data_IF_696389363616
#
_entry.id   IF_696389363616
#
_cell.length_a   1.000
_cell.length_b   1.000
_cell.length_c   1.000
_cell.angle_alpha   90.00
_cell.angle_beta   90.00
_cell.angle_gamma   90.00
#
_symmetry.space_group_name_H-M   'P 1'
#
loop_
_entity.id
_entity.type
_entity.pdbx_description
1 polymer ?
#
# COMPACT_ATOMS: atom_id res chain seq x y z
N UNK A 1 -37.18 20.82 32.46
CA UNK A 1 -36.38 21.44 31.97
C UNK A 1 -34.94 20.90 32.04
N UNK A 2 -34.71 19.81 31.62
CA UNK A 2 -33.47 19.46 31.30
C UNK A 2 -32.71 19.35 30.97
N UNK A 3 -32.15 20.36 28.98
CA UNK A 3 -31.37 19.92 28.09
C UNK A 3 -30.41 19.16 28.26
N UNK A 4 -30.30 17.71 28.27
CA UNK A 4 -28.94 17.31 28.03
C UNK A 4 -28.21 17.63 26.87
N UNK A 5 -27.32 18.68 27.08
CA UNK A 5 -26.44 19.04 26.28
C UNK A 5 -25.79 17.37 26.15
N UNK A 6 -25.84 16.73 24.64
CA UNK A 6 -25.24 15.73 23.90
C UNK A 6 -24.67 16.44 22.89
N UNK A 7 -23.19 17.22 23.68
CA UNK A 7 -22.51 18.12 22.55
C UNK A 7 -21.54 17.23 21.90
N UNK A 8 -22.45 16.55 20.64
CA UNK A 8 -21.63 15.99 19.39
C UNK A 8 -20.08 15.81 19.28
N UNK A 9 -19.52 15.46 20.16
CA UNK A 9 -17.87 15.91 20.36
C UNK A 9 -17.13 15.19 19.10
N UNK A 10 -16.85 16.03 17.62
CA UNK A 10 -17.12 16.03 16.47
C UNK A 10 -15.32 15.14 16.48
N UNK A 11 -15.69 13.70 15.87
CA UNK A 11 -14.10 13.25 15.56
C UNK A 11 -13.59 14.33 14.52
N UNK A 12 -12.30 14.87 15.40
CA UNK A 12 -11.64 15.75 14.34
C UNK A 12 -10.43 14.40 13.22
N UNK A 13 -10.44 14.55 11.87
CA UNK A 13 -9.56 13.68 10.89
C UNK A 13 -8.15 14.01 11.07
N UNK A 14 -7.89 13.77 10.98
CA UNK A 14 -6.14 14.42 10.86
C UNK A 14 -5.65 13.49 9.63
N UNK A 15 -5.45 14.73 8.58
CA UNK A 15 -4.99 14.09 7.24
C UNK A 15 -3.90 14.37 6.97
N UNK A 16 -2.37 13.33 6.86
CA UNK A 16 -1.59 13.78 6.74
C UNK A 16 -1.05 13.37 5.38
N UNK A 17 -0.28 14.79 4.49
CA UNK A 17 -0.03 14.70 3.12
C UNK A 17 1.30 15.60 3.08
N UNK A 18 2.45 15.29 2.05
CA UNK A 18 3.24 16.15 1.87
C UNK A 18 2.92 17.68 2.04
N UNK A 19 2.25 18.30 0.67
CA UNK A 19 2.03 19.21 0.83
C UNK A 19 1.09 20.06 1.57
N UNK A 20 0.77 19.63 3.03
CA UNK A 20 -0.01 19.75 4.48
C UNK A 20 1.11 19.81 5.37
N UNK A 21 2.43 19.50 5.48
CA UNK A 21 2.17 18.14 6.45
C UNK A 21 3.49 19.74 7.42
N UNK A 22 3.68 21.05 6.95
CA UNK A 22 4.28 22.05 7.47
C UNK A 22 3.22 22.91 8.49
N UNK A 23 2.46 23.10 7.83
CA UNK A 23 1.15 23.43 8.28
C UNK A 23 0.47 22.60 9.57
N UNK A 24 0.28 21.71 9.60
CA UNK A 24 0.15 20.12 10.61
C UNK A 24 0.75 20.58 11.25
N UNK A 25 2.29 20.41 11.12
CA UNK A 25 3.54 20.35 12.57
C UNK A 25 3.09 22.01 13.54
N UNK A 26 2.90 22.85 12.94
CA UNK A 26 2.68 24.04 13.29
C UNK A 26 1.43 24.04 14.25
N UNK A 27 -0.13 23.31 13.74
CA UNK A 27 -1.18 23.34 14.36
C UNK A 27 -1.22 22.82 15.74
N UNK A 28 -0.19 21.39 15.39
CA UNK A 28 -0.57 19.83 16.24
C UNK A 28 0.51 20.33 17.10
N UNK A 29 2.12 21.28 16.89
CA UNK A 29 2.50 20.99 17.64
C UNK A 29 4.17 19.82 17.31
N UNK A 30 4.06 19.41 16.18
CA UNK A 30 4.73 18.40 15.82
C UNK A 30 6.03 18.30 15.38
N UNK A 31 7.30 17.89 16.25
CA UNK A 31 8.79 18.14 15.85
C UNK A 31 9.12 16.93 14.81
N UNK A 32 10.43 17.30 14.63
CA UNK A 32 10.92 16.53 13.41
C UNK A 32 10.94 17.09 12.25
N UNK A 33 12.16 17.37 11.63
CA UNK A 33 11.97 17.67 9.81
C UNK A 33 11.70 16.89 9.04
N UNK A 34 11.29 15.30 9.43
CA UNK A 34 10.94 14.41 8.47
C UNK A 34 11.80 13.80 8.02
N UNK A 35 12.84 14.04 8.28
CA UNK A 35 14.34 13.27 7.28
C UNK A 35 14.58 11.52 8.51
N UNK A 36 15.24 10.89 8.05
CA UNK A 36 15.56 9.68 8.47
C UNK A 36 16.24 9.35 9.87
N UNK A 37 17.32 10.85 10.25
CA UNK A 37 17.85 10.72 11.35
C UNK A 37 16.40 11.99 12.26
N UNK A 38 15.71 12.57 11.65
CA UNK A 38 14.64 13.62 12.97
C UNK A 38 13.09 13.25 12.28
N UNK A 39 12.70 11.96 12.39
CA UNK A 39 11.15 11.43 11.86
C UNK A 39 10.38 13.04 12.92
N UNK A 40 9.34 12.45 12.12
CA UNK A 40 8.31 13.70 12.54
C UNK A 40 7.28 12.48 13.22
N UNK A 41 7.57 13.42 14.73
CA UNK A 41 6.93 12.39 16.14
C UNK A 41 5.46 12.64 16.38
N UNK A 42 4.80 11.92 16.08
CA UNK A 42 3.12 11.84 16.60
C UNK A 42 2.40 11.46 17.96
N UNK A 43 3.32 11.80 18.93
CA UNK A 43 2.80 11.08 20.52
C UNK A 43 1.66 11.48 21.12
N UNK A 44 1.47 12.99 21.13
CA UNK A 44 0.58 13.91 22.00
C UNK A 44 -0.58 14.45 21.03
N UNK A 45 -1.47 13.89 20.65
CA UNK A 45 -3.21 14.22 20.63
C UNK A 45 -4.35 14.58 21.90
N UNK A 46 -4.37 15.51 21.81
CA UNK A 46 -5.40 15.37 22.98
C UNK A 46 -7.03 15.32 22.51
N UNK A 47 -7.16 14.71 20.90
CA UNK A 47 -8.66 14.96 20.51
C UNK A 47 -9.16 13.18 20.47
N UNK A 48 -10.02 12.51 21.10
CA UNK A 48 -10.30 11.67 21.12
C UNK A 48 -11.98 11.61 20.31
N UNK A 49 -12.56 10.47 19.46
CA UNK A 49 -11.56 9.82 19.12
C UNK A 49 -10.86 10.16 17.73
N UNK A 50 -9.68 9.58 18.03
CA UNK A 50 -8.61 9.85 17.42
C UNK A 50 -8.34 8.91 15.74
N UNK A 51 -8.82 9.85 14.65
CA UNK A 51 -8.99 9.44 13.00
C UNK A 51 -7.22 10.28 12.64
N UNK A 52 -5.82 9.14 11.93
CA UNK A 52 -5.48 9.46 11.36
C UNK A 52 -5.14 9.22 10.13
N UNK A 53 -5.12 9.13 9.08
CA UNK A 53 -4.97 8.77 7.37
C UNK A 53 -3.62 9.85 6.98
N UNK A 54 -2.45 9.51 6.50
CA UNK A 54 -1.68 9.28 6.23
C UNK A 54 -1.57 8.87 4.63
N UNK A 55 -1.50 9.82 3.87
CA UNK A 55 -1.80 9.35 2.24
C UNK A 55 -0.65 10.00 1.13
N UNK A 56 0.15 9.74 0.28
CA UNK A 56 1.28 9.74 -0.74
C UNK A 56 2.44 10.63 0.11
N UNK A 57 3.18 9.97 1.06
CA UNK A 57 3.57 10.80 1.97
C UNK A 57 5.13 9.79 1.55
N UNK A 58 6.61 10.91 1.48
CA UNK A 58 7.69 10.18 2.30
C UNK A 58 8.54 10.28 2.91
N UNK A 59 8.08 11.47 3.72
CA UNK A 59 8.83 11.62 4.90
C UNK A 59 8.48 10.80 5.98
N UNK A 60 9.36 10.34 6.94
CA UNK A 60 9.88 9.78 7.91
C UNK A 60 8.87 9.78 9.18
N UNK A 61 8.16 9.12 9.59
CA UNK A 61 7.26 9.21 10.79
C UNK A 61 7.24 8.34 12.14
N UNK A 62 6.97 9.04 13.13
CA UNK A 62 7.13 7.99 14.07
C UNK A 62 6.00 8.56 14.92
N UNK A 63 5.04 7.07 14.85
CA UNK A 63 3.92 7.54 16.12
C UNK A 63 4.03 6.56 16.86
N UNK A 64 3.94 6.98 17.94
CA UNK A 64 3.99 6.28 19.38
C UNK A 64 3.11 6.71 20.59
N UNK A 65 2.86 5.86 21.75
CA UNK A 65 2.44 5.95 22.73
C UNK A 65 0.75 6.64 22.52
N UNK A 66 -0.04 6.10 22.06
CA UNK A 66 -1.37 6.68 21.07
C UNK A 66 -2.53 5.23 21.33
N UNK A 67 -3.60 6.11 21.41
CA UNK A 67 -4.99 5.09 21.71
C UNK A 67 -5.59 5.64 20.40
N UNK A 68 -5.40 5.40 18.96
CA UNK A 68 -6.26 5.37 18.16
C UNK A 68 -7.45 4.76 17.69
N UNK A 69 -8.57 5.65 17.31
CA UNK A 69 -9.80 4.20 16.77
C UNK A 69 -9.63 4.07 15.34
N UNK A 70 -8.89 4.72 14.36
CA UNK A 70 -8.41 4.52 12.60
C UNK A 70 -7.48 4.87 12.65
N UNK A 71 -6.36 4.13 12.01
CA UNK A 71 -5.16 4.07 11.44
C UNK A 71 -4.92 4.07 9.89
N UNK A 72 -5.45 5.09 9.03
CA UNK A 72 -4.55 4.88 7.43
C UNK A 72 -3.85 5.09 6.86
N UNK A 73 -3.02 4.01 6.44
CA UNK A 73 -1.29 4.67 5.69
C UNK A 73 -2.26 4.19 4.33
N UNK A 74 -1.73 5.31 3.23
CA UNK A 74 -1.92 5.04 2.03
C UNK A 74 -0.67 5.23 1.15
N UNK A 75 0.25 4.08 0.74
CA UNK A 75 1.31 4.94 -0.91
C UNK A 75 1.63 5.59 -0.26
N UNK A 76 1.96 5.38 1.57
CA UNK A 76 3.13 5.78 2.56
C UNK A 76 4.65 5.27 2.59
N UNK A 77 5.46 5.51 2.63
CA UNK A 77 6.64 5.05 3.54
C UNK A 77 7.25 5.66 4.44
N UNK A 78 8.37 4.87 5.21
CA UNK A 78 8.94 5.30 6.47
C UNK A 78 8.51 5.36 6.99
N UNK A 79 7.10 4.48 7.93
CA UNK A 79 6.35 4.77 9.14
C UNK A 79 6.95 3.84 10.15
N UNK A 80 6.79 4.21 11.39
CA UNK A 80 7.16 3.58 12.45
C UNK A 80 6.16 3.70 12.82
N UNK A 81 5.69 2.60 13.97
CA UNK A 81 4.29 2.61 14.70
C UNK A 81 4.25 1.99 16.07
N UNK A 82 4.99 2.51 17.18
CA UNK A 82 5.16 1.88 17.91
C UNK A 82 4.63 1.94 19.07
N UNK A 83 4.04 1.35 20.14
CA UNK A 83 3.65 1.12 21.57
C UNK A 83 1.93 1.84 21.42
N UNK A 84 1.70 1.53 20.38
CA UNK A 84 -0.19 2.40 20.11
C UNK A 84 -1.35 0.79 20.71
N UNK A 85 -1.77 1.71 20.68
CA UNK A 85 -3.18 0.66 20.64
C UNK A 85 -4.23 1.22 19.87
N UNK A 86 -4.36 0.07 18.32
CA UNK A 86 -5.31 1.13 17.51
C UNK A 86 -6.48 0.14 17.33
N UNK A 87 -7.27 0.77 16.95
CA UNK A 87 -8.96 -0.36 16.85
C UNK A 87 -9.12 -1.06 15.35
N UNK A 88 -8.58 0.02 14.57
CA UNK A 88 -8.52 -0.34 12.88
C UNK A 88 -7.65 -0.08 12.23
N UNK A 89 -6.89 -0.88 11.83
CA UNK A 89 -5.26 -0.31 10.94
C UNK A 89 -5.42 -1.01 9.78
N UNK A 90 -5.80 0.01 8.62
CA UNK A 90 -5.35 0.07 7.26
C UNK A 90 -4.03 0.18 6.86
N UNK A 91 -3.66 -0.47 5.95
CA UNK A 91 -2.37 -0.67 5.49
C UNK A 91 -2.24 -0.87 3.68
N UNK A 92 -2.27 0.34 3.08
CA UNK A 92 -2.39 0.10 1.52
C UNK A 92 -1.15 0.39 0.65
N UNK A 93 -0.55 -0.55 -0.22
CA UNK A 93 0.52 0.40 -0.83
C UNK A 93 1.71 0.88 0.03
N UNK A 94 1.80 0.69 1.30
CA UNK A 94 3.09 1.10 2.17
C UNK A 94 4.44 0.31 1.68
N UNK A 95 5.64 1.20 2.10
CA UNK A 95 6.66 0.13 2.02
C UNK A 95 7.78 1.23 3.21
N UNK A 96 8.30 0.17 3.86
CA UNK A 96 9.58 0.43 4.87
C UNK A 96 8.50 0.70 5.80
N UNK A 97 7.62 -0.01 6.39
CA UNK A 97 6.85 0.10 7.59
C UNK A 97 7.25 -0.63 8.87
N UNK A 98 7.17 -0.07 9.66
CA UNK A 98 7.58 -0.59 11.04
C UNK A 98 6.59 -0.70 11.94
N UNK A 99 5.92 -2.11 12.49
CA UNK A 99 4.57 -2.21 13.55
C UNK A 99 5.46 -2.76 14.77
N UNK A 100 5.60 -1.92 15.94
CA UNK A 100 6.48 -2.11 17.05
C UNK A 100 5.93 -2.35 18.39
N UNK A 101 5.26 -3.88 19.08
CA UNK A 101 4.49 -3.61 20.11
C UNK A 101 3.21 -3.16 19.98
N UNK A 102 2.57 -3.06 19.42
CA UNK A 102 1.13 -2.73 19.46
C UNK A 102 0.23 -3.42 19.47
N UNK A 103 -0.85 -3.23 19.92
CA UNK A 103 -2.17 -3.60 20.17
C UNK A 103 -3.25 -3.05 19.17
N UNK A 104 -3.57 -4.25 18.23
CA UNK A 104 -4.32 -4.09 16.79
C UNK A 104 -5.58 -5.09 16.94
N UNK A 105 -6.75 -4.15 17.12
CA UNK A 105 -7.80 -4.59 17.17
C UNK A 105 -8.06 -5.69 15.33
N UNK A 106 -8.10 -5.07 14.51
CA UNK A 106 -8.56 -4.73 13.16
C UNK A 106 -7.46 -4.34 12.57
N UNK A 107 -6.88 -5.60 11.48
CA UNK A 107 -6.04 -5.56 10.51
C UNK A 107 -6.39 -5.92 9.24
N UNK A 108 -6.23 -4.58 8.52
CA UNK A 108 -6.40 -4.64 7.01
C UNK A 108 -5.10 -3.96 6.69
N UNK A 109 -4.43 -5.45 6.15
CA UNK A 109 -3.31 -4.88 5.28
C UNK A 109 -3.75 -5.27 3.61
N UNK A 110 -3.75 -4.00 2.47
CA UNK A 110 -3.60 -4.59 1.22
C UNK A 110 -1.96 -3.82 0.20
N UNK A 111 -1.19 -4.98 0.13
CA UNK A 111 0.07 -5.05 -0.72
C UNK A 111 1.02 -3.63 0.66
N UNK A 112 1.56 -4.31 0.56
CA UNK A 112 2.92 -3.49 1.81
C UNK A 112 4.63 -4.32 1.43
N UNK A 113 5.42 -3.67 1.67
CA UNK A 113 6.70 -4.14 1.05
C UNK A 113 7.76 -3.71 2.16
N UNK A 114 8.97 -4.19 2.19
CA UNK A 114 10.28 -4.15 3.32
C UNK A 114 9.86 -3.75 4.66
N UNK A 115 8.42 -4.12 4.97
CA UNK A 115 7.81 -3.56 6.34
C UNK A 115 8.23 -5.01 7.38
N UNK A 116 8.28 -4.38 8.14
CA UNK A 116 9.09 -4.90 9.78
C UNK A 116 7.86 -5.12 10.91
N UNK A 117 7.29 -6.16 11.31
CA UNK A 117 6.37 -6.57 12.44
C UNK A 117 6.84 -6.84 13.31
N UNK A 118 6.88 -6.53 14.81
CA UNK A 118 7.62 -6.99 15.67
C UNK A 118 7.03 -6.92 17.00
N UNK A 119 6.73 -7.95 17.59
CA UNK A 119 5.92 -7.86 19.00
C UNK A 119 4.78 -7.59 19.05
N UNK A 120 3.72 -7.15 17.78
CA UNK A 120 2.50 -7.07 17.85
C UNK A 120 1.18 -8.32 18.49
N UNK A 121 0.45 -7.46 18.66
CA UNK A 121 -0.90 -8.38 19.35
C UNK A 121 -1.91 -8.02 18.70
N UNK A 122 -2.56 -9.00 17.43
CA UNK A 122 -3.32 -9.13 16.66
C UNK A 122 -4.29 -9.59 16.92
N UNK A 123 -6.14 -8.97 17.25
CA UNK A 123 -6.89 -9.64 17.81
C UNK A 123 -7.91 -10.02 16.53
N UNK A 124 -7.86 -9.48 15.52
CA UNK A 124 -8.69 -9.54 14.36
C UNK A 124 -7.75 -9.33 12.62
N UNK A 125 -7.09 -10.54 12.58
CA UNK A 125 -6.32 -10.53 11.23
C UNK A 125 -7.28 -10.50 10.38
N UNK A 126 -7.79 -9.62 9.59
CA UNK A 126 -8.33 -10.17 7.99
C UNK A 126 -7.34 -10.52 7.41
N UNK A 127 -6.87 -11.75 7.58
CA UNK A 127 -6.09 -12.04 6.57
C UNK A 127 -5.90 -12.20 4.89
N UNK A 128 -4.89 -11.54 4.33
CA UNK A 128 -4.90 -11.32 3.23
C UNK A 128 -5.38 -12.41 2.73
N UNK A 129 -6.44 -12.00 1.73
CA UNK A 129 -6.70 -12.86 0.74
C UNK A 129 -5.74 -12.64 -0.33
N UNK A 130 -4.63 -13.35 -0.66
CA UNK A 130 -3.70 -13.28 -1.24
C UNK A 130 -4.42 -14.07 -2.65
N UNK A 131 -5.01 -13.03 -3.23
CA UNK A 131 -5.79 -12.70 -4.79
C UNK A 131 -4.85 -12.62 -5.58
N UNK A 132 -3.50 -12.70 -5.39
CA UNK A 132 -2.03 -12.68 -6.24
C UNK A 132 -1.84 -14.41 -6.95
N UNK A 133 -2.36 -15.14 -6.21
CA UNK A 133 -2.56 -16.14 -6.59
C UNK A 133 -3.66 -17.21 -7.57
N UNK A 134 -5.18 -16.65 -7.82
CA UNK A 134 -6.23 -17.66 -8.13
C UNK A 134 -5.90 -16.75 -10.24
N UNK A 135 -4.98 -15.99 -10.44
CA UNK A 135 -4.79 -16.67 -11.86
C UNK A 135 -3.16 -17.35 -11.71
N UNK A 136 -3.74 -19.02 -10.73
CA UNK A 136 -2.84 -19.78 -11.07
C UNK A 136 -3.66 -21.02 -12.29
N UNK A 137 -4.51 -20.19 -13.01
CA UNK A 137 -4.09 -21.09 -14.43
C UNK A 137 -3.23 -20.32 -15.23
N UNK A 138 -2.13 -21.00 -14.80
CA UNK A 138 -1.24 -21.11 -16.15
C UNK A 138 -0.40 -19.99 -16.38
N UNK A 139 0.28 -19.49 -16.07
CA UNK A 139 1.25 -18.22 -16.63
C UNK A 139 1.22 -17.84 -18.27
N UNK A 140 1.31 -18.96 -18.82
CA UNK A 140 1.42 -19.56 -20.21
C UNK A 140 -0.24 -19.44 -21.14
N UNK A 141 -1.24 -19.62 -20.35
CA UNK A 141 -2.63 -19.64 -20.98
C UNK A 141 -3.36 -18.97 -20.43
N UNK A 142 -2.99 -17.98 -19.45
CA UNK A 142 -3.99 -16.62 -19.38
C UNK A 142 -3.51 -15.33 -19.82
N UNK A 143 -2.12 -15.11 -20.23
CA UNK A 143 -1.45 -14.38 -20.51
C UNK A 143 -1.08 -14.17 -22.10
N UNK A 144 -0.81 -14.99 -22.18
CA UNK A 144 -0.23 -15.63 -23.92
C UNK A 144 -1.60 -15.54 -25.30
N UNK A 145 -3.14 -15.76 -24.21
CA UNK A 145 -3.83 -16.40 -25.09
C UNK A 145 -4.36 -14.40 -25.86
N UNK A 146 -4.10 -13.72 -24.96
CA UNK A 146 -4.60 -12.32 -25.03
C UNK A 146 -3.90 -11.54 -25.63
N UNK A 147 -2.94 -11.50 -25.83
CA UNK A 147 -1.47 -10.75 -27.00
C UNK A 147 -2.01 -11.77 -28.28
N UNK A 148 -1.46 -12.97 -27.97
CA UNK A 148 -1.27 -13.82 -29.42
C UNK A 148 -2.62 -13.55 -30.77
N UNK A 149 -3.92 -13.67 -29.44
CA UNK A 149 -5.54 -13.00 -30.13
C UNK A 149 -5.25 -11.90 -30.78
N UNK A 150 -4.85 -10.51 -30.83
CA UNK A 150 -4.49 -9.65 -30.79
C UNK A 150 -3.85 -9.84 -32.08
N UNK A 151 -2.34 -10.16 -31.90
CA UNK A 151 -1.19 -10.21 -32.63
C UNK A 151 -1.47 -10.96 -34.32
N UNK A 152 -2.75 -12.44 -33.96
CA UNK A 152 -3.08 -13.03 -34.76
C UNK A 152 -4.37 -12.09 -35.59
N UNK A 153 -5.22 -11.14 -34.84
CA UNK A 153 -6.40 -10.15 -35.54
C UNK A 153 -5.27 -9.38 -36.15
N UNK A 154 -4.74 -8.83 -35.90
CA UNK A 154 -3.71 -7.80 -36.67
C UNK A 154 -2.92 -8.42 -37.69
N UNK A 155 -2.61 -9.49 -37.61
CA UNK A 155 -1.98 -10.13 -39.25
C UNK A 155 -2.94 -10.48 -39.59
N UNK A 156 -4.33 -10.91 -39.45
CA UNK A 156 -5.46 -11.13 -40.07
C UNK A 156 -6.04 -9.56 -41.26
N UNK A 157 -6.03 -8.59 -40.06
CA UNK A 157 -6.42 -7.63 -40.94
C UNK A 157 -5.61 -6.76 -41.46
N UNK A 158 -4.22 -6.99 -41.03
CA UNK A 158 -3.61 -6.51 -42.28
C UNK A 158 -3.18 -7.58 -43.42
N UNK A 159 -3.14 -8.59 -43.51
CA UNK A 159 -3.02 -9.17 -44.82
C UNK A 159 -4.49 -8.72 -46.00
N UNK A 160 -5.80 -8.58 -44.85
CA UNK A 160 -6.84 -8.31 -45.59
C UNK A 160 -6.47 -6.61 -46.35
N UNK A 161 -5.51 -5.76 -45.29
CA UNK A 161 -5.97 -4.39 -46.15
C UNK A 161 -4.60 -4.00 -47.03
N UNK A 162 -3.87 -4.68 -46.69
CA UNK A 162 -2.49 -4.59 -47.47
C UNK A 162 -1.67 -5.31 -48.70
N UNK A 163 -1.43 -5.14 -49.90
CA UNK A 163 -0.38 -5.73 -50.56
C UNK A 163 1.05 -6.21 -50.62
N UNK A 164 0.98 -5.60 -48.61
CA UNK A 164 2.62 -5.63 -47.89
C UNK A 164 2.80 -6.85 -48.17
N UNK A 165 3.98 -7.42 -48.46
CA UNK A 165 4.69 -8.76 -48.35
C UNK A 165 4.68 -9.23 -47.16
N UNK A 166 3.87 -10.30 -46.96
CA UNK A 166 3.79 -10.85 -45.67
C UNK A 166 4.96 -11.11 -44.50
N UNK A 167 6.02 -11.37 -44.79
CA UNK A 167 7.40 -11.09 -44.05
C UNK A 167 7.45 -10.14 -43.02
N UNK A 168 6.36 -8.94 -43.51
CA UNK A 168 6.96 -7.48 -42.66
C UNK A 168 6.07 -7.51 -41.75
N UNK A 169 4.79 -7.92 -41.72
CA UNK A 169 4.12 -7.91 -40.87
C UNK A 169 4.07 -8.66 -39.52
N UNK A 170 4.61 -10.09 -39.93
CA UNK A 170 5.52 -11.42 -39.27
C UNK A 170 6.64 -10.50 -37.86
N UNK A 171 7.00 -9.94 -38.77
CA UNK A 171 8.19 -9.23 -37.60
C UNK A 171 8.13 -8.39 -37.22
N UNK A 172 7.00 -7.51 -37.02
CA UNK A 172 6.53 -6.56 -36.33
C UNK A 172 5.63 -6.98 -35.24
N UNK A 173 4.75 -8.18 -35.71
CA UNK A 173 4.14 -8.70 -34.80
C UNK A 173 5.12 -9.83 -33.56
N UNK A 174 5.97 -10.47 -34.31
CA UNK A 174 6.80 -11.09 -33.27
C UNK A 174 7.89 -10.00 -32.42
N UNK A 175 7.98 -8.55 -32.72
CA UNK A 175 8.81 -8.20 -31.89
C UNK A 175 7.75 -7.34 -31.58
N UNK A 176 6.49 -7.02 -31.33
CA UNK A 176 5.62 -6.76 -30.07
C UNK A 176 5.65 -8.06 -29.23
N UNK A 177 5.45 -9.12 -29.74
CA UNK A 177 5.41 -10.26 -28.56
C UNK A 177 5.90 -10.90 -27.84
N UNK A 178 7.31 -10.02 -28.29
CA UNK A 178 8.66 -10.76 -27.34
C UNK A 178 8.56 -9.08 -26.89
N UNK A 179 8.62 -8.03 -27.04
CA UNK A 179 8.46 -7.33 -26.00
C UNK A 179 7.39 -7.42 -24.62
N UNK A 180 6.18 -7.90 -25.44
CA UNK A 180 5.00 -7.68 -24.23
C UNK A 180 6.01 -8.67 -23.59
N UNK A 181 6.55 -9.88 -23.77
CA UNK A 181 6.38 -10.92 -22.74
C UNK A 181 7.77 -10.29 -22.39
N UNK A 182 8.70 -9.87 -22.42
CA UNK A 182 10.16 -8.60 -22.03
C UNK A 182 9.28 -7.89 -20.49
N UNK A 183 8.24 -7.05 -21.10
CA UNK A 183 7.77 -6.61 -20.06
C UNK A 183 7.16 -6.68 -19.13
N UNK A 184 6.68 -8.00 -19.31
CA UNK A 184 6.08 -9.07 -18.34
C UNK A 184 7.24 -9.52 -17.33
N UNK A 185 7.97 -10.02 -18.00
CA UNK A 185 8.92 -10.69 -17.19
C UNK A 185 9.84 -9.63 -15.99
N UNK A 186 10.06 -8.16 -16.70
CA UNK A 186 11.07 -7.29 -15.88
C UNK A 186 9.93 -7.10 -14.58
N UNK A 187 8.32 -6.96 -14.96
CA UNK A 187 7.57 -6.54 -13.99
C UNK A 187 7.28 -7.84 -12.54
N UNK A 188 7.64 -9.10 -13.48
CA UNK A 188 7.44 -10.19 -12.36
C UNK A 188 8.85 -10.37 -11.67
N UNK A 189 9.94 -10.21 -12.17
CA UNK A 189 11.04 -10.25 -11.79
C UNK A 189 11.28 -8.60 -10.65
N UNK A 190 10.98 -7.68 -11.02
CA UNK A 190 10.58 -6.41 -10.29
C UNK A 190 9.57 -6.89 -8.86
N UNK A 191 9.01 -7.88 -8.55
CA UNK A 191 7.99 -8.14 -7.78
C UNK A 191 8.86 -9.40 -6.79
N UNK A 192 9.37 -10.04 -7.29
CA UNK A 192 10.41 -11.45 -6.97
C UNK A 192 11.51 -10.62 -6.32
N UNK A 193 12.46 -9.73 -6.62
CA UNK A 193 13.73 -8.94 -6.30
C UNK A 193 13.11 -8.09 -5.12
N UNK A 194 11.78 -8.44 -4.63
CA UNK A 194 11.38 -7.03 -3.54
C UNK A 194 11.96 -7.79 -2.58
N UNK A 195 12.24 -7.39 -1.27
CA UNK A 195 12.68 -7.69 0.30
C UNK A 195 11.00 -7.53 1.15
N UNK A 196 11.22 -9.15 1.07
CA UNK A 196 10.27 -9.54 2.29
C UNK A 196 9.77 -8.89 3.09
N UNK A 197 8.39 -9.32 3.49
CA UNK A 197 7.86 -8.62 4.79
C UNK A 197 8.37 -9.36 6.21
N UNK A 198 9.12 -9.05 7.31
CA UNK A 198 9.70 -9.40 8.62
C UNK A 198 8.62 -9.87 9.74
N UNK A 199 8.22 -10.70 9.67
CA UNK A 199 7.65 -11.07 11.32
C UNK A 199 8.30 -11.72 12.02
N UNK A 200 8.53 -11.08 13.79
CA UNK A 200 9.02 -11.76 14.89
C UNK A 200 7.53 -11.44 15.69
N UNK A 201 7.77 -12.54 16.78
CA UNK A 201 7.06 -12.46 17.94
C UNK A 201 6.11 -11.99 17.93
N UNK A 202 4.91 -12.09 16.72
CA UNK A 202 3.40 -11.40 16.57
C UNK A 202 2.89 -12.49 17.34
N UNK A 203 1.99 -11.98 18.38
CA UNK A 203 0.43 -13.08 18.92
C UNK A 203 -0.74 -12.95 17.70
N UNK A 204 -1.55 -14.13 17.57
CA UNK A 204 -2.91 -13.27 17.66
C UNK A 204 -3.67 -13.79 19.05
N UNK A 205 -4.60 -12.60 19.50
CA UNK A 205 -4.79 -12.62 20.56
C UNK A 205 -6.52 -12.81 20.62
#
# INVERSE_FOLDING_TARGET
MAQNLLTHNKSKIIKISDKKIDALKIEMNWEGDGSSLDPIVIDQVETLPLFIKISRSRSYYQIKNLVIDKLICRNAQNISIENCTIKHLVIEGCENLTLLNNTILKLKIVFTRGSTFIDNKFAQIDKLKQNYYTTQGNPLVGQVLNPLTCCLSFIAVSMLLSRTPIWFIGLISLGLLLYLNFSAFIKQKRIQDKPDNTYVNNMEV
#
